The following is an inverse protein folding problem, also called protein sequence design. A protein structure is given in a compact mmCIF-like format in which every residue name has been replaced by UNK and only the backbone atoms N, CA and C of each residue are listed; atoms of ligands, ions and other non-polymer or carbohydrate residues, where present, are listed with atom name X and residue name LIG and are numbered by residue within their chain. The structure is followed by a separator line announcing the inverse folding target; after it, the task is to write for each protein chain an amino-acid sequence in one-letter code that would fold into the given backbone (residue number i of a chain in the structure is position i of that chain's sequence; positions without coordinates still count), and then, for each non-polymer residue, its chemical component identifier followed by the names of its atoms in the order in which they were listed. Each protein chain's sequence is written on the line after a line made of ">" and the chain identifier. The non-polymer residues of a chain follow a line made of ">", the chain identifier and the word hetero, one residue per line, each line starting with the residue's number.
data_IF_971017981459
#
_entry.id   IF_971017981459
#
_cell.length_a   1.000
_cell.length_b   1.000
_cell.length_c   1.000
_cell.angle_alpha   90.00
_cell.angle_beta   90.00
_cell.angle_gamma   90.00
#
_symmetry.space_group_name_H-M   'P 1'
#
loop_
_entity.id
_entity.type
_entity.pdbx_description
1 polymer ?
#
# COMPACT_ATOMS: atom_id res chain seq x y z
N UNK A 1 20.01 -17.63 21.22
CA UNK A 1 21.00 -16.87 20.44
C UNK A 1 20.07 -16.98 19.17
N UNK A 2 19.98 -16.07 18.31
CA UNK A 2 19.79 -15.73 16.77
C UNK A 2 21.00 -15.34 15.95
N UNK A 3 21.68 -16.14 15.15
CA UNK A 3 22.01 -15.57 13.72
C UNK A 3 21.58 -14.92 12.84
N UNK A 4 22.03 -13.63 12.75
CA UNK A 4 21.41 -12.58 11.24
C UNK A 4 22.01 -12.64 10.14
N UNK A 5 21.96 -12.71 9.38
CA UNK A 5 22.39 -12.56 7.65
C UNK A 5 21.95 -11.62 7.09
N UNK A 6 22.57 -10.29 6.76
CA UNK A 6 22.08 -9.39 5.89
C UNK A 6 22.32 -8.91 4.48
N UNK A 7 21.81 -8.55 3.59
CA UNK A 7 22.02 -9.02 2.47
C UNK A 7 22.40 -9.99 1.81
N UNK A 8 22.25 -11.03 2.17
CA UNK A 8 22.48 -12.49 1.97
C UNK A 8 21.10 -13.03 1.24
N UNK A 9 21.70 -13.91 0.15
CA UNK A 9 20.84 -15.13 -0.42
C UNK A 9 20.89 -16.28 0.54
N UNK A 10 19.61 -16.69 1.24
CA UNK A 10 19.56 -17.73 1.82
C UNK A 10 19.73 -19.13 0.90
N UNK A 11 21.00 -19.86 1.44
CA UNK A 11 21.92 -21.48 1.11
C UNK A 11 21.68 -22.17 1.61
N UNK A 12 21.88 -23.34 1.25
CA UNK A 12 21.47 -24.60 2.19
C UNK A 12 20.44 -24.97 3.12
N UNK A 13 19.18 -23.87 3.08
CA UNK A 13 18.09 -24.57 3.67
C UNK A 13 17.76 -25.44 4.17
N UNK A 14 17.74 -26.92 3.04
CA UNK A 14 17.85 -28.43 3.44
C UNK A 14 18.90 -28.88 4.56
N UNK A 15 19.83 -28.13 5.08
CA UNK A 15 20.82 -28.31 6.07
C UNK A 15 20.02 -28.19 7.45
N UNK A 16 19.20 -27.33 7.82
CA UNK A 16 18.48 -27.16 9.01
C UNK A 16 17.04 -28.62 9.29
N UNK A 17 16.69 -27.96 10.96
CA UNK A 17 16.29 -29.42 10.67
C UNK A 17 14.18 -28.54 10.49
N UNK A 18 13.96 -27.26 10.03
CA UNK A 18 13.02 -26.92 9.60
C UNK A 18 12.95 -25.01 9.40
N UNK A 19 12.47 -25.28 8.16
CA UNK A 19 12.24 -23.78 7.66
C UNK A 19 11.11 -22.97 7.74
N UNK A 20 11.06 -21.91 8.38
CA UNK A 20 10.28 -20.77 8.04
C UNK A 20 10.53 -19.62 6.56
N UNK A 21 9.07 -19.39 6.14
CA UNK A 21 9.47 -18.97 5.07
C UNK A 21 8.78 -17.49 5.01
N UNK A 22 9.19 -16.08 4.86
CA UNK A 22 8.56 -14.95 5.55
C UNK A 22 8.90 -14.10 4.53
N UNK A 23 8.56 -14.37 3.13
CA UNK A 23 8.85 -13.42 2.34
C UNK A 23 8.63 -12.38 1.80
N UNK A 24 7.25 -12.29 2.24
CA UNK A 24 6.54 -11.04 2.50
C UNK A 24 5.21 -11.11 1.46
N UNK A 25 5.18 -9.38 0.97
CA UNK A 25 4.62 -8.85 0.09
C UNK A 25 5.04 -7.77 -1.02
N UNK A 26 4.55 -7.46 -2.06
CA UNK A 26 5.10 -6.39 -3.19
C UNK A 26 4.07 -5.50 -3.74
N UNK A 27 4.32 -3.93 -3.55
CA UNK A 27 2.68 -3.04 -4.15
C UNK A 27 2.47 -3.77 -5.34
N UNK A 28 1.36 -3.99 -5.66
CA UNK A 28 0.35 -4.43 -6.65
C UNK A 28 0.29 -2.81 -7.57
N UNK A 29 0.72 -3.65 -8.92
CA UNK A 29 0.85 -2.93 -9.93
C UNK A 29 -0.30 -2.15 -9.85
N UNK A 30 -0.28 -0.98 -10.62
CA UNK A 30 -1.69 -0.29 -10.73
C UNK A 30 -2.71 -1.08 -12.28
N UNK A 31 -3.83 -1.66 -11.52
CA UNK A 31 -4.69 -2.39 -12.30
C UNK A 31 -5.68 -1.52 -13.17
N UNK A 32 -5.89 -0.21 -12.64
CA UNK A 32 -6.79 0.47 -13.29
C UNK A 32 -6.08 1.21 -14.46
N UNK A 33 -6.78 0.79 -15.62
CA UNK A 33 -6.18 1.50 -17.21
C UNK A 33 -5.78 2.87 -16.89
N UNK A 34 -4.53 3.07 -17.51
CA UNK A 34 -3.46 4.28 -17.48
C UNK A 34 -2.66 4.80 -18.31
N UNK A 35 -1.81 5.70 -18.60
CA UNK A 35 -1.02 6.03 -19.77
C UNK A 35 0.37 5.99 -18.96
N UNK A 36 1.30 7.48 -19.19
CA UNK A 36 2.46 7.54 -18.61
C UNK A 36 2.53 8.77 -17.80
N UNK A 37 0.87 8.25 -16.97
CA UNK A 37 0.88 9.41 -15.83
C UNK A 37 1.84 9.42 -14.79
N UNK A 38 2.18 10.46 -13.83
CA UNK A 38 3.43 10.22 -12.86
C UNK A 38 2.87 9.28 -11.62
N UNK A 39 2.85 8.03 -12.07
CA UNK A 39 2.27 7.13 -10.95
C UNK A 39 3.08 7.01 -10.28
N UNK A 40 3.48 6.61 -8.39
CA UNK A 40 4.25 6.02 -7.86
C UNK A 40 3.34 4.82 -6.69
N UNK A 41 4.04 4.01 -6.73
CA UNK A 41 3.03 3.41 -4.92
C UNK A 41 3.28 4.15 -3.50
N UNK A 42 2.61 3.51 -3.09
CA UNK A 42 2.12 3.84 -1.91
C UNK A 42 3.49 3.61 -0.65
N UNK A 43 4.19 2.58 -1.37
CA UNK A 43 4.88 2.23 0.14
C UNK A 43 6.74 2.35 -0.43
N UNK A 44 6.49 2.94 -1.96
CA UNK A 44 7.88 3.80 -2.08
C UNK A 44 7.95 5.34 -1.87
N UNK A 45 6.50 5.58 -1.49
CA UNK A 45 6.05 6.84 -0.48
C UNK A 45 6.42 7.00 0.80
N UNK A 46 6.12 5.76 1.01
CA UNK A 46 6.31 5.69 2.75
C UNK A 46 7.97 5.26 3.28
N UNK A 47 8.33 4.98 2.16
CA UNK A 47 10.24 4.53 2.23
C UNK A 47 10.56 5.54 1.90
N UNK A 48 10.16 6.58 1.66
CA UNK A 48 10.67 7.98 1.31
C UNK A 48 10.95 8.53 -0.07
N UNK A 49 10.44 8.08 -0.96
CA UNK A 49 10.55 8.89 -2.60
C UNK A 49 9.59 9.76 -2.24
N UNK A 50 10.29 11.14 -2.80
CA UNK A 50 9.77 12.18 -2.66
C UNK A 50 8.97 12.50 -3.85
N UNK A 51 7.81 12.85 -3.60
CA UNK A 51 6.94 13.38 -4.83
C UNK A 51 6.67 14.99 -4.65
N UNK A 52 5.67 15.81 -5.42
CA UNK A 52 5.35 16.90 -6.04
C UNK A 52 4.36 16.95 -5.84
N UNK A 53 3.67 18.51 -5.89
CA UNK A 53 2.64 18.99 -5.96
C UNK A 53 1.35 18.29 -5.11
N UNK A 54 0.28 18.30 -6.41
CA UNK A 54 -1.08 18.14 -5.61
C UNK A 54 -1.37 16.57 -5.66
N UNK A 55 -1.44 15.38 -5.03
CA UNK A 55 -1.63 14.37 -4.52
C UNK A 55 -3.33 13.79 -4.63
N UNK A 56 -2.94 12.49 -5.80
CA UNK A 56 -4.41 12.19 -5.90
C UNK A 56 -3.92 10.28 -4.89
N UNK A 57 -4.96 10.07 -3.96
CA UNK A 57 -4.25 8.77 -3.50
C UNK A 57 -5.54 7.24 -3.81
N UNK A 58 -5.32 7.12 -4.61
CA UNK A 58 -6.04 5.55 -5.24
C UNK A 58 -5.80 4.48 -4.15
N UNK A 59 -7.36 4.22 -3.01
CA UNK A 59 -7.31 3.33 -2.75
C UNK A 59 -7.43 4.44 -0.79
N UNK A 60 -8.41 4.16 -0.51
CA UNK A 60 -8.32 4.88 1.13
C UNK A 60 -8.32 3.58 2.27
N UNK A 61 -7.99 1.92 1.86
CA UNK A 61 -7.73 1.33 2.76
C UNK A 61 -6.47 2.41 3.88
N UNK A 62 -6.18 1.18 4.84
CA UNK A 62 -5.11 1.19 5.99
C UNK A 62 -3.93 2.34 4.99
N UNK A 63 -3.09 1.31 4.09
CA UNK A 63 -2.09 1.76 3.67
C UNK A 63 -2.35 3.34 2.63
N UNK A 64 -3.30 3.72 2.62
CA UNK A 64 -3.35 4.17 1.47
C UNK A 64 -3.91 5.80 2.47
N UNK A 65 -4.65 5.22 3.47
CA UNK A 65 -4.70 6.49 4.86
C UNK A 65 -3.74 7.17 5.26
N UNK A 66 -2.52 6.57 6.17
CA UNK A 66 -1.65 6.56 6.45
C UNK A 66 -0.80 7.08 5.42
N UNK A 67 -0.67 6.98 4.22
CA UNK A 67 0.34 7.46 3.57
C UNK A 67 -0.26 9.04 2.46
N UNK A 68 -2.13 8.94 2.92
CA UNK A 68 -2.53 10.42 2.75
C UNK A 68 -2.09 11.54 4.11
N UNK A 69 -2.06 10.96 5.16
CA UNK A 69 -1.73 11.57 6.61
C UNK A 69 -0.28 12.26 6.23
N UNK A 70 0.91 11.17 5.97
CA UNK A 70 1.97 11.41 5.72
C UNK A 70 2.27 12.24 4.43
N UNK A 71 1.55 12.70 3.63
CA UNK A 71 1.48 13.46 2.94
C UNK A 71 1.30 15.05 3.11
N UNK A 72 -0.09 14.77 3.49
CA UNK A 72 -0.58 16.02 4.29
C UNK A 72 0.15 16.58 5.20
N UNK A 73 0.85 16.05 6.18
CA UNK A 73 1.72 16.07 7.08
C UNK A 73 3.33 16.99 6.45
N UNK A 74 3.61 16.63 5.37
CA UNK A 74 4.95 17.18 3.99
C UNK A 74 4.00 18.48 3.71
N UNK A 75 3.10 18.61 3.74
CA UNK A 75 2.61 20.16 3.18
C UNK A 75 1.72 20.31 1.79
N UNK A 76 1.43 18.82 1.14
CA UNK A 76 1.23 18.32 0.64
C UNK A 76 -0.36 18.59 0.07
N UNK A 77 -1.05 19.46 -0.92
CA UNK A 77 -3.02 18.79 -0.91
C UNK A 77 -3.23 17.39 -1.80
N UNK A 78 -3.95 16.92 -0.49
CA UNK A 78 -4.24 15.56 -0.56
C UNK A 78 -5.61 15.28 -0.90
N UNK A 79 -6.42 14.24 -2.56
CA UNK A 79 -7.53 13.68 -2.43
C UNK A 79 -7.56 12.15 -1.99
N UNK A 80 -8.11 11.40 -1.47
CA UNK A 80 -8.29 10.38 -1.31
C UNK A 80 -9.36 9.75 -2.27
N UNK A 81 -9.48 8.59 -2.95
CA UNK A 81 -10.09 8.05 -3.86
C UNK A 81 -10.54 6.60 -3.44
N UNK A 82 -11.68 6.41 -2.93
CA UNK A 82 -12.44 5.49 -2.44
C UNK A 82 -13.20 4.54 -2.90
N UNK A 83 -13.70 3.57 -3.13
CA UNK A 83 -14.75 3.02 -3.63
C UNK A 83 -15.33 2.22 -2.68
N UNK A 84 -15.01 2.10 -1.93
CA UNK A 84 -15.89 1.58 -0.31
C UNK A 84 -16.66 2.72 0.47
N UNK A 85 -17.48 2.67 0.80
CA UNK A 85 -18.35 3.75 1.60
C UNK A 85 -17.10 4.63 3.14
N UNK A 86 -16.12 3.71 2.62
CA UNK A 86 -15.38 4.11 4.31
C UNK A 86 -13.84 4.29 4.32
N UNK A 87 -13.02 5.35 4.62
CA UNK A 87 -11.57 5.45 4.73
C UNK A 87 -11.02 4.98 6.07
N UNK A 88 -9.80 4.39 5.62
CA UNK A 88 -9.57 3.55 6.68
C UNK A 88 -9.95 2.11 7.27
N UNK A 89 -11.22 1.82 7.07
CA UNK A 89 -11.97 0.64 7.05
C UNK A 89 -11.29 0.01 8.05
N UNK A 90 -11.49 -0.87 9.21
CA UNK A 90 -10.60 -2.20 10.39
C UNK A 90 -9.37 -1.20 10.64
N UNK A 91 -9.51 0.48 10.47
CA UNK A 91 -8.38 0.89 11.76
C UNK A 91 -9.34 0.81 12.91
N UNK A 92 -8.34 1.28 14.39
CA UNK A 92 -8.49 0.89 15.87
C UNK A 92 -9.53 2.49 16.17
N UNK A 93 -10.52 1.70 16.94
CA UNK A 93 -11.28 3.01 17.67
C UNK A 93 -10.51 4.23 18.08
N UNK A 94 -8.86 4.36 18.03
CA UNK A 94 -8.15 4.78 18.98
C UNK A 94 -7.97 5.77 18.10
N UNK A 95 -7.14 5.22 16.88
CA UNK A 95 -6.51 5.70 15.97
C UNK A 95 -7.03 6.74 14.75
N UNK A 96 -7.95 5.92 14.58
CA UNK A 96 -9.03 6.30 13.00
C UNK A 96 -9.20 7.77 13.72
N UNK A 97 -10.00 8.13 14.84
CA UNK A 97 -9.70 9.81 15.12
C UNK A 97 -9.12 10.97 15.32
N UNK A 98 -7.71 10.40 15.45
CA UNK A 98 -6.80 11.16 15.51
C UNK A 98 -6.47 11.42 13.76
N UNK A 99 -6.47 10.20 13.19
CA UNK A 99 -6.46 10.33 11.24
C UNK A 99 -7.16 11.66 11.06
N UNK A 100 -8.56 11.29 11.46
CA UNK A 100 -9.61 12.04 11.06
C UNK A 100 -9.77 13.39 11.17
N UNK A 101 -8.88 13.55 12.60
CA UNK A 101 -8.12 15.11 13.05
C UNK A 101 -7.66 15.63 12.41
N UNK A 102 -6.51 14.88 11.98
CA UNK A 102 -5.42 15.25 10.68
C UNK A 102 -6.00 15.44 9.17
N UNK A 103 -6.67 14.50 8.92
CA UNK A 103 -7.54 14.99 7.68
C UNK A 103 -8.22 16.59 7.49
N UNK A 104 -8.86 16.20 8.52
CA UNK A 104 -9.56 18.02 9.04
C UNK A 104 -8.71 19.24 8.82
N UNK A 105 -7.89 18.74 9.92
CA UNK A 105 -6.78 19.79 10.18
C UNK A 105 -5.86 20.26 8.82
N UNK A 106 -5.58 19.38 7.35
CA UNK A 106 -4.81 19.24 6.36
C UNK A 106 -6.13 19.39 5.65
N UNK A 107 -7.04 19.68 5.40
CA UNK A 107 -7.74 19.62 4.20
C UNK A 107 -7.81 18.79 3.81
N UNK A 108 -7.66 17.07 4.23
CA UNK A 108 -7.84 16.15 2.70
C UNK A 108 -9.29 16.01 2.71
N UNK A 109 -9.06 15.86 0.84
CA UNK A 109 -10.10 15.75 0.32
C UNK A 109 -10.65 14.11 0.54
N UNK A 110 -11.66 13.79 0.88
CA UNK A 110 -12.02 12.15 0.80
C UNK A 110 -13.52 11.87 -0.06
N UNK A 111 -13.08 11.06 -1.07
CA UNK A 111 -13.92 10.97 -2.46
C UNK A 111 -14.10 9.33 -2.01
N UNK A 112 -15.43 8.86 -1.11
CA UNK A 112 -16.04 7.52 -0.97
C UNK A 112 -17.05 7.35 -1.87
N UNK A 113 -17.38 6.41 -1.95
CA UNK A 113 -18.04 5.55 -3.28
C UNK A 113 -17.74 5.82 -4.39
N UNK A 114 -16.35 6.14 -4.47
CA UNK A 114 -16.11 6.44 -5.81
C UNK A 114 -15.26 5.82 -6.27
N UNK A 115 -15.25 5.23 -7.68
CA UNK A 115 -14.71 4.37 -8.28
C UNK A 115 -13.90 5.14 -9.37
N UNK A 116 -12.63 4.42 -9.50
CA UNK A 116 -11.77 5.34 -10.54
C UNK A 116 -11.73 4.60 -11.86
N UNK A 117 -12.48 5.26 -12.87
CA UNK A 117 -12.88 4.08 -13.87
C UNK A 117 -10.87 4.37 -14.94
N UNK A 118 -10.35 5.69 -14.87
CA UNK A 118 -8.97 5.19 -15.78
C UNK A 118 -8.41 6.75 -15.40
N UNK A 119 -6.83 6.81 -16.32
CA UNK A 119 -6.22 7.68 -15.82
C UNK A 119 -5.46 8.38 -16.97
N UNK A 120 -5.17 9.43 -17.61
CA UNK A 120 -5.11 9.85 -18.37
C UNK A 120 -4.56 11.57 -18.06
N UNK A 121 -2.90 11.85 -19.07
CA UNK A 121 -2.56 13.07 -18.28
C UNK A 121 -2.26 14.01 -16.89
N UNK A 122 -2.14 12.71 -16.12
CA UNK A 122 -2.41 13.18 -14.73
C UNK A 122 -3.76 13.21 -13.91
N UNK A 123 -4.74 13.16 -15.03
CA UNK A 123 -6.21 13.40 -14.45
C UNK A 123 -6.20 11.83 -13.91
N UNK A 124 -7.17 11.92 -13.14
CA UNK A 124 -7.84 10.61 -12.30
C UNK A 124 -9.47 11.30 -12.89
N UNK A 125 -10.13 9.87 -13.64
CA UNK A 125 -11.38 10.20 -14.15
C UNK A 125 -12.24 9.24 -13.19
N UNK A 126 -13.44 9.16 -13.09
CA UNK A 126 -14.02 9.08 -12.20
C UNK A 126 -15.88 9.17 -12.90
N UNK A 127 -17.06 8.57 -12.41
CA UNK A 127 -17.99 8.59 -13.25
C UNK A 127 -18.65 10.07 -12.94
N UNK A 128 -18.11 10.68 -11.98
CA UNK A 128 -18.92 11.86 -11.65
C UNK A 128 -17.70 13.09 -11.66
N UNK A 129 -16.36 13.28 -11.36
CA UNK A 129 -15.25 14.07 -10.89
C UNK A 129 -14.46 13.23 -12.24
N UNK A 130 -13.53 14.28 -12.26
CA UNK A 130 -11.95 14.82 -12.99
C UNK A 130 -11.36 15.36 -12.03
N UNK A 131 -9.97 14.38 -11.84
CA UNK A 131 -9.42 14.76 -10.34
C UNK A 131 -7.92 15.00 -10.57
N UNK A 132 -7.41 16.34 -11.05
CA UNK A 132 -5.87 16.83 -11.64
C UNK A 132 -5.05 16.24 -10.14
N UNK A 133 -4.05 15.72 -10.84
CA UNK A 133 -2.87 15.70 -9.64
C UNK A 133 -1.66 16.04 -10.76
N UNK A 134 -0.42 16.22 -9.63
CA UNK A 134 1.03 16.25 -10.09
C UNK A 134 1.68 14.93 -9.98
N UNK A 135 1.06 14.13 -8.42
CA UNK A 135 1.24 12.93 -8.77
C UNK A 135 -0.12 11.93 -8.27
N UNK A 136 -0.04 10.54 -8.48
CA UNK A 136 -0.87 9.89 -8.35
C UNK A 136 -0.63 8.41 -7.79
N UNK A 137 -1.19 8.52 -6.30
CA UNK A 137 -0.41 7.60 -5.31
C UNK A 137 -1.45 5.87 -5.36
N UNK A 138 -0.40 5.13 -6.01
CA UNK A 138 -1.21 3.77 -5.94
C UNK A 138 -0.93 2.78 -4.20
N UNK A 139 -2.05 3.12 -4.11
CA UNK A 139 -2.54 2.26 -2.88
C UNK A 139 -3.78 1.41 -2.53
N UNK A 140 -3.82 0.32 -3.66
CA UNK A 140 -4.70 -0.42 -4.33
C UNK A 140 -4.42 -1.86 -3.72
N UNK A 141 -3.34 -2.08 -2.81
CA UNK A 141 -2.72 -3.03 -2.12
C UNK A 141 -1.77 -3.68 -2.44
N UNK A 142 -1.23 -4.74 -2.09
CA UNK A 142 -0.54 -6.17 -2.51
C UNK A 142 -0.34 -7.37 -2.43
N UNK A 143 0.12 -7.58 -3.25
CA UNK A 143 0.43 -8.86 -3.54
C UNK A 143 1.17 -10.20 -3.00
N UNK A 144 1.01 -11.21 -2.63
CA UNK A 144 2.36 -11.88 -1.74
C UNK A 144 3.23 -11.82 -2.97
N UNK A 145 4.21 -12.46 -2.60
CA UNK A 145 5.31 -12.94 -2.99
C UNK A 145 5.62 -14.35 -2.76
N UNK A 146 5.49 -14.86 -4.36
CA UNK A 146 5.28 -16.57 -4.96
C UNK A 146 6.84 -17.04 -3.89
N UNK A 147 6.93 -17.87 -3.34
CA UNK A 147 8.12 -18.52 -2.86
C UNK A 147 7.79 -20.08 -3.80
N UNK A 148 8.93 -20.07 -4.28
CA UNK A 148 9.43 -21.83 -4.75
C UNK A 148 9.87 -22.82 -3.87
N UNK A 149 9.10 -23.35 -3.10
CA UNK A 149 9.41 -24.59 -2.23
C UNK A 149 9.54 -25.94 -2.87
N UNK A 150 9.51 -25.97 -3.89
CA UNK A 150 9.33 -27.91 -4.81
C UNK A 150 11.30 -28.11 -4.38
N UNK A 151 12.28 -27.32 -4.50
CA UNK A 151 13.49 -27.86 -3.68
C UNK A 151 13.39 -27.82 -1.94
N UNK A 152 12.91 -27.56 -1.28
CA UNK A 152 12.72 -27.88 -0.02
C UNK A 152 11.90 -29.33 0.46
N UNK A 153 13.48 -30.10 1.12
CA UNK A 153 12.88 -31.39 1.35
C UNK A 153 12.73 -31.40 2.92
N UNK A 154 12.94 -30.67 3.75
CA UNK A 154 12.69 -30.01 5.12
C UNK A 154 11.43 -30.30 5.92
N UNK A 155 10.84 -30.41 6.85
CA UNK A 155 9.77 -29.14 7.51
C UNK A 155 9.41 -27.87 7.12
N UNK A 156 8.55 -27.36 6.67
CA UNK A 156 8.97 -25.96 5.94
C UNK A 156 6.93 -25.56 5.89
N UNK A 157 7.25 -24.10 6.37
CA UNK A 157 6.03 -23.34 6.43
C UNK A 157 6.21 -22.08 5.92
N UNK A 158 5.13 -21.54 5.26
CA UNK A 158 5.00 -19.89 4.71
C UNK A 158 4.50 -19.07 6.34
N UNK A 159 4.57 -18.01 6.06
CA UNK A 159 3.92 -17.50 7.62
C UNK A 159 3.77 -15.89 6.76
N UNK A 160 3.19 -14.66 7.40
CA UNK A 160 2.94 -13.66 7.13
C UNK A 160 1.90 -13.40 5.84
N UNK A 161 2.53 -12.12 5.15
CA UNK A 161 1.98 -11.78 3.70
C UNK A 161 2.02 -12.76 2.66
N UNK A 162 3.22 -13.55 2.40
CA UNK A 162 3.28 -14.34 1.66
C UNK A 162 2.53 -16.07 1.73
N UNK A 163 2.23 -16.64 2.98
CA UNK A 163 0.89 -17.27 3.17
C UNK A 163 -0.26 -16.74 2.61
N UNK A 164 -0.75 -15.52 2.44
CA UNK A 164 -1.93 -15.30 2.39
C UNK A 164 -2.82 -15.00 2.99
N UNK A 165 -2.24 -15.26 4.38
CA UNK A 165 -3.21 -15.20 5.16
C UNK A 165 -2.78 -13.47 6.08
N UNK A 166 -3.62 -12.11 6.21
CA UNK A 166 -2.91 -11.08 6.80
C UNK A 166 -3.12 -12.06 8.64
N UNK A 167 -1.72 -11.55 8.88
CA UNK A 167 -1.74 -11.84 10.46
C UNK A 167 -1.84 -10.58 10.93
N UNK A 168 -2.74 -9.62 10.42
CA UNK A 168 -2.99 -8.46 11.15
C UNK A 168 -3.78 -8.43 12.70
N UNK A 169 -4.21 -9.72 13.04
CA UNK A 169 -4.91 -9.41 14.23
C UNK A 169 -4.17 -10.10 15.32
N UNK A 170 -3.19 -9.62 16.06
CA UNK A 170 -2.38 -9.94 17.35
C UNK A 170 -2.30 -8.94 17.83
#
# INVERSE_FOLDING_TARGET
>A
NVDIHLNEEAKDINSYDYAIIAVGAHNMEMPIPHDNSNIVSSWDVLNGQEVTGDCVVIGGGLVGAETAEYLANKGHQVTIVEMMDKIAAGESTTVLPLMMKDFADHNVKQLVNTKVDHIENNIVYTANDQIKADTIINALGSKKNIFDDSSITIPHVCVGDCSGERTADI
#
